data_IF_948261691346
#
_entry.id   IF_948261691346
#
_cell.length_a   1.000
_cell.length_b   1.000
_cell.length_c   1.000
_cell.angle_alpha   90.00
_cell.angle_beta   90.00
_cell.angle_gamma   90.00
#
_symmetry.space_group_name_H-M   'P 1'
#
loop_
_entity.id
_entity.type
_entity.pdbx_description
1 polymer ?
#
# COMPACT_ATOMS: atom_id res chain seq x y z
N UNK A 1 19.58 -10.73 -17.90
CA UNK A 1 19.62 -9.39 -16.68
C UNK A 1 20.81 -8.98 -16.58
N UNK A 2 21.91 -10.04 -16.30
CA UNK A 2 23.22 -8.77 -16.07
C UNK A 2 24.09 -7.95 -17.23
N UNK A 3 23.42 -8.18 -18.69
CA UNK A 3 23.83 -6.87 -19.23
C UNK A 3 23.31 -5.62 -18.97
N UNK A 4 21.55 -5.44 -18.91
CA UNK A 4 20.96 -4.35 -18.48
C UNK A 4 21.62 -3.75 -17.60
N UNK A 5 21.73 -4.55 -16.06
CA UNK A 5 22.23 -3.86 -14.91
C UNK A 5 23.82 -3.13 -15.44
N UNK A 6 24.65 -3.50 -16.09
CA UNK A 6 25.69 -2.65 -16.25
C UNK A 6 25.72 -1.70 -17.20
N UNK A 7 24.58 -1.32 -17.74
CA UNK A 7 24.96 0.23 -18.09
C UNK A 7 24.49 1.15 -17.54
N UNK A 8 25.33 2.21 -17.75
CA UNK A 8 25.34 3.46 -16.80
C UNK A 8 24.01 4.25 -16.86
N UNK A 9 23.13 4.60 -15.58
CA UNK A 9 22.29 4.94 -15.23
C UNK A 9 21.75 5.97 -16.05
N UNK A 10 22.45 6.75 -16.91
CA UNK A 10 21.99 7.64 -17.78
C UNK A 10 21.11 7.20 -19.21
N UNK A 11 21.15 6.09 -19.62
CA UNK A 11 20.83 5.60 -20.50
C UNK A 11 19.34 5.02 -20.06
N UNK A 12 19.20 4.46 -18.92
CA UNK A 12 18.05 4.01 -18.27
C UNK A 12 17.36 5.01 -17.96
N UNK A 13 17.56 6.14 -17.50
CA UNK A 13 17.02 7.74 -17.66
C UNK A 13 17.77 9.00 -17.86
N UNK A 14 17.28 9.20 -18.58
CA UNK A 14 17.72 10.84 -19.45
C UNK A 14 16.84 12.21 -18.85
N UNK A 15 17.25 12.84 -17.75
CA UNK A 15 16.29 13.91 -17.29
C UNK A 15 14.82 12.83 -16.92
N UNK A 16 13.59 13.89 -17.46
CA UNK A 16 12.40 13.00 -17.42
C UNK A 16 11.95 11.91 -18.14
N UNK A 17 13.35 11.29 -19.15
CA UNK A 17 13.06 10.63 -19.83
C UNK A 17 13.19 8.88 -19.30
N UNK A 18 12.40 8.40 -18.72
CA UNK A 18 12.59 7.03 -18.42
C UNK A 18 12.88 6.04 -19.58
N UNK A 19 13.30 5.26 -19.60
CA UNK A 19 13.23 3.88 -20.35
C UNK A 19 13.81 4.00 -21.66
N UNK A 20 14.79 5.63 -21.40
CA UNK A 20 15.50 5.88 -22.62
C UNK A 20 16.03 5.09 -23.93
N UNK A 21 17.01 4.03 -23.37
CA UNK A 21 18.17 3.14 -24.30
C UNK A 21 16.71 2.68 -25.09
N UNK A 22 15.85 1.55 -24.35
CA UNK A 22 14.66 1.16 -24.58
C UNK A 22 13.76 1.27 -25.94
N UNK A 23 13.09 2.90 -25.81
CA UNK A 23 12.75 3.34 -26.41
C UNK A 23 13.52 4.03 -27.78
N UNK A 24 14.68 4.11 -27.73
CA UNK A 24 15.68 4.30 -28.43
C UNK A 24 16.21 3.31 -29.61
N UNK A 25 15.93 2.15 -29.13
CA UNK A 25 16.01 0.97 -29.90
C UNK A 25 15.18 0.16 -30.41
N UNK A 26 13.80 0.65 -30.24
CA UNK A 26 12.49 0.41 -30.58
C UNK A 26 11.81 1.04 -31.59
N UNK A 27 12.21 2.37 -31.93
CA UNK A 27 11.82 3.30 -32.69
C UNK A 27 11.79 2.67 -34.19
N UNK A 28 11.13 3.18 -34.33
CA UNK A 28 10.76 2.60 -36.01
C UNK A 28 10.25 1.07 -36.21
N UNK A 29 10.32 0.37 -35.35
CA UNK A 29 9.49 -1.21 -35.06
C UNK A 29 8.36 -1.11 -34.61
N UNK A 30 7.77 -0.08 -33.90
CA UNK A 30 6.62 -0.35 -32.96
C UNK A 30 6.02 1.09 -33.71
N UNK A 31 4.66 1.41 -33.48
CA UNK A 31 4.13 2.98 -33.72
C UNK A 31 4.11 3.75 -32.59
N UNK A 32 4.55 4.86 -33.48
CA UNK A 32 4.93 6.19 -32.31
C UNK A 32 4.43 6.34 -31.29
N UNK A 33 3.10 6.00 -31.52
CA UNK A 33 1.92 6.30 -30.24
C UNK A 33 2.45 5.18 -29.15
N UNK A 34 3.01 4.22 -29.20
CA UNK A 34 3.37 2.58 -28.22
C UNK A 34 4.62 3.55 -27.72
N UNK A 35 5.68 4.12 -28.23
CA UNK A 35 6.89 4.23 -27.53
C UNK A 35 6.62 5.63 -26.79
N UNK A 36 5.81 6.39 -27.25
CA UNK A 36 5.48 7.64 -26.36
C UNK A 36 4.83 7.69 -25.39
N UNK A 37 4.01 6.54 -24.73
CA UNK A 37 2.99 6.17 -24.44
C UNK A 37 4.00 6.59 -23.06
N UNK A 38 2.75 7.43 -21.96
CA UNK A 38 3.77 7.50 -20.64
C UNK A 38 3.68 6.90 -19.96
N UNK A 39 4.13 6.48 -19.12
CA UNK A 39 4.17 4.93 -17.89
C UNK A 39 3.08 5.14 -17.28
N UNK A 40 1.97 4.30 -17.35
CA UNK A 40 1.09 3.70 -16.02
C UNK A 40 1.18 3.33 -15.10
N UNK A 41 1.85 3.78 -14.10
CA UNK A 41 1.44 2.73 -12.67
C UNK A 41 0.84 1.93 -12.88
N UNK A 42 0.88 0.51 -12.54
CA UNK A 42 -0.15 -0.33 -12.10
C UNK A 42 -1.22 0.22 -10.70
N UNK A 43 -2.27 0.54 -10.39
CA UNK A 43 -3.17 0.67 -9.87
C UNK A 43 -3.74 -0.58 -9.48
N UNK A 44 -3.97 -1.16 -8.00
CA UNK A 44 -4.38 -1.97 -7.58
C UNK A 44 -6.00 -1.60 -7.19
N UNK A 45 -6.84 -2.54 -7.92
CA UNK A 45 -8.47 -1.80 -7.41
C UNK A 45 -8.89 -1.90 -5.74
N UNK A 46 -8.31 -1.35 -5.00
CA UNK A 46 -7.86 -1.26 -3.56
C UNK A 46 -9.87 -1.53 -3.02
N UNK A 47 -10.41 -0.68 -3.57
CA UNK A 47 -11.91 0.28 -2.83
C UNK A 47 -12.56 -1.25 -3.44
N UNK A 48 -13.04 -1.01 -4.78
CA UNK A 48 -13.57 -2.52 -5.20
C UNK A 48 -13.34 -4.17 -4.55
N UNK A 49 -11.96 -4.24 -4.32
CA UNK A 49 -11.83 -5.51 -3.49
C UNK A 49 -11.80 -5.30 -2.09
N UNK A 50 -11.62 -4.22 -1.02
CA UNK A 50 -12.15 -4.55 0.50
C UNK A 50 -13.34 -3.37 0.40
N UNK A 51 -14.33 -3.00 -0.57
CA UNK A 51 -15.71 -2.31 0.09
C UNK A 51 -17.11 -3.02 -1.11
N UNK A 52 -16.43 -3.03 -2.64
CA UNK A 52 -17.14 -3.83 -3.22
C UNK A 52 -18.33 -4.98 -2.69
N UNK A 53 -18.97 -5.41 -3.65
CA UNK A 53 -19.33 -6.95 -3.72
C UNK A 53 -18.78 -7.84 -3.36
N UNK A 54 -18.86 -8.57 -2.40
CA UNK A 54 -17.74 -9.96 -2.07
C UNK A 54 -16.87 -9.63 -1.51
N UNK A 55 -16.36 -8.00 -0.70
CA UNK A 55 -16.09 -7.81 0.21
C UNK A 55 -15.73 -8.55 1.58
N UNK A 56 -14.39 -8.71 1.97
CA UNK A 56 -14.64 -9.91 3.49
C UNK A 56 -15.06 -9.17 4.65
N UNK A 57 -15.99 -10.02 5.03
CA UNK A 57 -16.81 -10.06 6.00
C UNK A 57 -15.68 -9.26 7.34
N UNK A 58 -14.46 -9.52 7.72
CA UNK A 58 -13.94 -8.89 8.15
C UNK A 58 -13.54 -7.40 8.12
N UNK A 59 -13.50 -6.78 7.29
CA UNK A 59 -13.60 -5.73 6.81
C UNK A 59 -13.97 -4.75 7.50
N UNK A 60 -15.58 -5.17 7.63
CA UNK A 60 -16.24 -4.06 7.58
C UNK A 60 -16.74 -4.08 9.16
N UNK A 61 -16.11 -5.29 9.32
CA UNK A 61 -15.80 -5.14 11.30
C UNK A 61 -14.70 -4.27 11.76
N UNK A 62 -13.86 -4.33 11.59
CA UNK A 62 -12.52 -3.31 11.30
C UNK A 62 -12.61 -2.18 11.12
N UNK A 63 -13.58 -1.51 10.20
CA UNK A 63 -13.77 -0.54 9.88
C UNK A 63 -14.87 0.11 11.09
N UNK A 64 -15.76 -0.74 11.48
CA UNK A 64 -16.78 -0.03 12.46
C UNK A 64 -16.15 0.71 13.07
N UNK A 65 -17.18 1.69 13.50
CA UNK A 65 -17.39 2.98 14.09
C UNK A 65 -17.04 2.14 15.90
N UNK A 66 -17.43 0.83 16.36
CA UNK A 66 -16.72 0.47 17.27
C UNK A 66 -15.60 0.06 17.68
N UNK A 67 -14.82 -0.36 16.62
CA UNK A 67 -13.80 -1.60 16.38
C UNK A 67 -12.79 -0.36 16.59
N UNK A 68 -12.80 1.20 15.23
CA UNK A 68 -11.93 1.95 15.57
C UNK A 68 -12.12 2.90 16.83
N UNK A 69 -12.73 2.86 17.76
CA UNK A 69 -12.76 3.27 19.26
C UNK A 69 -12.25 2.75 19.86
N UNK A 70 -12.45 1.62 20.01
CA UNK A 70 -11.99 0.50 20.88
C UNK A 70 -10.19 0.48 20.46
N UNK A 71 -9.91 0.37 19.25
CA UNK A 71 -8.33 0.14 19.25
C UNK A 71 -7.51 1.46 19.17
N UNK A 72 -8.14 2.75 19.45
CA UNK A 72 -7.90 4.28 19.80
C UNK A 72 -6.98 4.17 18.68
N UNK A 73 -6.52 3.91 17.40
CA UNK A 73 -5.47 4.80 16.70
C UNK A 73 -5.69 5.55 15.79
N UNK A 74 -7.37 5.38 15.22
CA UNK A 74 -7.79 6.52 14.17
C UNK A 74 -9.10 6.81 14.84
N UNK A 75 -9.81 8.27 14.67
CA UNK A 75 -10.70 9.24 15.21
C UNK A 75 -11.73 8.35 14.14
N UNK A 76 -13.03 7.99 15.05
CA UNK A 76 -14.14 7.55 14.60
C UNK A 76 -14.74 8.40 13.32
N UNK A 77 -15.19 9.53 14.13
CA UNK A 77 -15.62 11.04 13.29
C UNK A 77 -15.48 11.47 12.32
N UNK A 78 -13.75 11.32 11.90
CA UNK A 78 -13.17 11.68 10.54
C UNK A 78 -13.11 10.42 9.26
N UNK A 79 -13.23 8.81 9.76
CA UNK A 79 -12.01 7.72 9.31
C UNK A 79 -14.00 7.40 9.02
N UNK A 80 -14.87 7.08 9.38
CA UNK A 80 -16.19 5.76 9.13
C UNK A 80 -16.70 7.39 7.89
N UNK A 81 -16.91 8.58 7.74
CA UNK A 81 -17.42 9.16 6.66
C UNK A 81 -16.95 9.56 5.91
N UNK A 82 -15.45 9.35 5.71
CA UNK A 82 -14.04 9.03 4.54
C UNK A 82 -14.57 7.64 3.54
N UNK A 83 -14.47 6.66 4.63
CA UNK A 83 -14.39 5.59 4.17
C UNK A 83 -15.87 5.22 3.33
N UNK A 84 -16.89 5.58 4.19
CA UNK A 84 -18.76 5.68 3.36
C UNK A 84 -18.94 7.03 1.90
N UNK A 85 -17.99 7.80 2.26
CA UNK A 85 -17.36 8.62 0.89
C UNK A 85 -16.99 7.78 -0.38
N UNK A 86 -15.53 6.74 0.24
CA UNK A 86 -14.50 6.23 -0.77
C UNK A 86 -16.06 4.83 -1.23
N UNK A 87 -17.03 4.43 -0.27
CA UNK A 87 -17.28 3.12 -0.66
C UNK A 87 -18.56 3.44 -1.86
N UNK A 88 -18.63 5.07 -1.79
CA UNK A 88 -19.98 5.78 -3.18
C UNK A 88 -19.31 5.97 -3.97
N UNK A 89 -17.79 6.23 -4.11
CA UNK A 89 -17.37 6.81 -5.11
C UNK A 89 -17.13 5.57 -6.30
N UNK A 90 -17.41 5.86 -7.34
CA UNK A 90 -17.59 5.33 -8.82
C UNK A 90 -16.21 4.96 -8.78
N UNK A 91 -15.14 5.89 -8.75
CA UNK A 91 -13.25 5.96 -8.89
C UNK A 91 -12.86 7.12 -7.99
N UNK A 92 -12.55 5.97 -6.45
CA UNK A 92 -12.01 6.50 -5.79
C UNK A 92 -10.28 7.20 -6.34
N UNK A 93 -9.87 8.37 -5.85
CA UNK A 93 -8.41 8.37 -5.81
C UNK A 93 -7.37 8.18 -5.67
N UNK A 94 -6.04 7.77 -6.05
CA UNK A 94 -5.22 7.30 -5.46
C UNK A 94 -4.97 7.37 -3.73
N UNK A 95 -5.08 8.45 -3.76
CA UNK A 95 -5.13 8.90 -1.96
C UNK A 95 -6.32 8.13 -1.32
N UNK A 96 -7.15 8.55 -1.66
CA UNK A 96 -8.23 7.54 -1.29
C UNK A 96 -8.12 5.85 -1.02
N UNK A 97 -7.93 5.38 -2.06
CA UNK A 97 -7.34 4.14 -2.46
C UNK A 97 -6.04 3.62 -0.87
N UNK A 98 -5.01 4.73 -0.86
CA UNK A 98 -4.21 4.58 0.21
C UNK A 98 -4.39 4.52 1.21
N UNK A 99 -5.54 5.63 1.48
CA UNK A 99 -6.11 5.99 2.83
C UNK A 99 -6.83 4.90 3.24
N UNK A 100 -7.37 3.99 2.70
CA UNK A 100 -8.70 2.72 2.94
C UNK A 100 -7.83 1.67 3.14
N UNK A 101 -6.94 1.36 2.27
CA UNK A 101 -5.54 0.08 2.71
C UNK A 101 -4.36 0.24 3.53
N UNK A 102 -4.23 1.66 4.01
CA UNK A 102 -3.64 2.34 5.31
C UNK A 102 -4.17 1.96 6.88
N UNK A 103 -5.11 2.39 6.91
CA UNK A 103 -6.29 2.11 7.82
C UNK A 103 -6.50 0.88 8.27
N UNK A 104 -7.00 -0.18 7.00
CA UNK A 104 -7.60 -1.33 7.02
C UNK A 104 -5.84 -2.19 7.17
N UNK A 105 -4.88 -1.44 7.04
CA UNK A 105 -4.08 -2.59 7.57
C UNK A 105 -3.37 -2.23 8.96
N UNK A 106 -3.68 -1.10 9.46
CA UNK A 106 -3.41 -0.92 10.58
C UNK A 106 -4.12 -1.17 11.90
N UNK A 107 -5.28 -1.73 11.03
CA UNK A 107 -6.47 -2.28 12.01
C UNK A 107 -6.14 -3.86 11.86
N UNK A 108 -5.98 -4.54 11.30
CA UNK A 108 -5.56 -5.42 11.05
C UNK A 108 -4.39 -5.97 12.01
N UNK A 109 -3.08 -5.31 11.89
CA UNK A 109 -2.34 -5.44 12.70
C UNK A 109 -2.74 -5.25 14.30
N UNK A 110 -3.38 -4.58 14.50
CA UNK A 110 -3.83 -4.65 15.72
C UNK A 110 -4.83 -5.83 16.24
N UNK A 111 -5.55 -6.27 15.58
CA UNK A 111 -6.49 -7.27 15.05
C UNK A 111 -5.73 -8.43 15.93
N UNK A 112 -4.59 -8.59 15.21
CA UNK A 112 -4.16 -10.05 14.84
C UNK A 112 -2.80 -9.92 15.53
N UNK A 113 -2.22 -9.15 16.43
CA UNK A 113 -1.37 -9.07 17.19
C UNK A 113 -1.15 -8.23 18.41
N UNK A 114 -2.14 -7.95 19.01
CA UNK A 114 -2.69 -7.37 20.32
C UNK A 114 -3.98 -7.94 20.73
N UNK A 115 -5.32 -7.67 19.94
CA UNK A 115 -6.13 -8.06 20.20
C UNK A 115 -6.87 -9.46 20.32
N UNK A 116 -6.17 -10.36 19.18
CA UNK A 116 -6.46 -12.04 19.31
C UNK A 116 -5.58 -12.54 19.53
N UNK A 117 -4.20 -12.20 19.69
CA UNK A 117 -2.78 -13.15 20.37
C UNK A 117 -2.79 -12.83 21.59
N UNK A 118 -3.37 -12.18 22.44
CA UNK A 118 -2.87 -12.67 23.66
C UNK A 118 -3.07 -14.37 24.71
N UNK A 119 -3.49 -14.99 23.88
CA UNK A 119 -3.19 -16.78 24.30
C UNK A 119 -1.83 -17.29 23.79
N UNK A 120 -0.93 -16.50 24.31
CA UNK A 120 0.59 -17.31 24.14
C UNK A 120 1.45 -16.62 24.41
N UNK A 121 1.58 -15.11 23.92
CA UNK A 121 2.44 -14.00 24.48
C UNK A 121 2.63 -13.95 25.64
N UNK A 122 3.10 -15.27 26.65
CA UNK A 122 3.35 -14.55 27.97
C UNK A 122 4.83 -13.83 27.54
N UNK A 123 4.92 -12.45 28.11
CA UNK A 123 6.20 -11.87 27.78
C UNK A 123 7.05 -12.37 28.93
N UNK A 124 6.93 -13.30 30.11
CA UNK A 124 8.12 -14.10 30.44
C UNK A 124 8.87 -14.72 30.01
N UNK A 125 8.30 -15.31 28.73
CA UNK A 125 8.46 -16.31 28.05
C UNK A 125 9.42 -15.90 26.46
N UNK A 126 9.51 -14.58 26.45
CA UNK A 126 10.29 -13.44 25.08
C UNK A 126 11.55 -14.02 26.44
N UNK A 127 12.53 -14.77 25.83
CA UNK A 127 13.69 -14.84 25.88
C UNK A 127 14.92 -13.71 25.11
N UNK A 128 14.84 -12.44 25.56
CA UNK A 128 16.05 -11.48 24.87
C UNK A 128 15.10 -10.75 23.63
N UNK A 129 14.34 -10.09 23.65
CA UNK A 129 13.75 -9.02 22.43
C UNK A 129 14.63 -8.35 22.12
N UNK A 130 15.66 -8.84 20.62
CA UNK A 130 16.49 -7.70 20.13
C UNK A 130 15.76 -6.21 20.39
N UNK A 131 16.10 -5.41 21.39
CA UNK A 131 15.12 -4.10 21.39
C UNK A 131 16.07 -3.36 20.41
N UNK A 132 16.41 -3.20 19.23
CA UNK A 132 17.54 -2.23 18.50
C UNK A 132 17.21 -0.71 19.23
N UNK A 133 18.30 -0.10 20.06
CA UNK A 133 18.13 0.69 20.59
C UNK A 133 18.32 2.12 19.39
N UNK A 134 18.22 2.92 19.33
CA UNK A 134 18.87 3.75 18.63
C UNK A 134 20.56 4.55 18.32
N UNK A 135 20.87 4.19 19.48
CA UNK A 135 22.63 3.91 20.07
C UNK A 135 23.09 3.46 19.44
N UNK A 136 22.79 2.46 18.47
CA UNK A 136 23.62 1.77 17.31
C UNK A 136 24.00 2.17 15.77
N UNK A 137 23.59 3.47 16.19
CA UNK A 137 23.97 3.82 14.76
C UNK A 137 25.12 4.84 14.79
N UNK A 138 26.16 4.62 15.33
CA UNK A 138 27.29 5.53 14.67
C UNK A 138 28.01 4.95 13.81
#
# INVERSE_FOLDING_TARGET
MEYAAKLPPEYKLKGLKEKFILKELIKGRIPASIVNRPKQAYRAPIAPSFLGKGAPEYVQELLSEKILSDYGIFNPATVVPLIEKIKKSDRPTELENMTLAGVLSAQLLVHQYIKNQTEGLDLKTISDPKVINESTLN
#
